data_IF_619411464871
#
_entry.id   IF_619411464871
#
_cell.length_a   1.000
_cell.length_b   1.000
_cell.length_c   1.000
_cell.angle_alpha   90.00
_cell.angle_beta   90.00
_cell.angle_gamma   90.00
#
_symmetry.space_group_name_H-M   'P 1'
#
loop_
_entity.id
_entity.type
_entity.pdbx_description
1 polymer ?
#
# COMPACT_ATOMS: atom_id res chain seq x y z
N UNK A 1 -4.50 24.43 8.47
CA UNK A 1 -5.64 23.73 8.80
C UNK A 1 -5.47 22.31 10.23
N UNK A 2 -6.31 22.76 11.10
CA UNK A 2 -6.48 21.61 12.04
C UNK A 2 -6.83 20.23 11.46
N UNK A 3 -5.96 19.24 12.53
CA UNK A 3 -7.00 17.88 11.76
C UNK A 3 -7.94 17.52 12.91
N UNK A 4 -8.92 16.78 12.37
CA UNK A 4 -10.14 16.25 12.88
C UNK A 4 -10.03 15.09 12.99
N UNK A 5 -9.65 14.21 12.64
CA UNK A 5 -9.67 12.78 12.92
C UNK A 5 -8.22 11.97 12.22
N UNK A 6 -8.12 10.65 12.81
CA UNK A 6 -7.59 9.52 12.08
C UNK A 6 -8.16 8.30 11.74
N UNK A 7 -7.72 8.18 10.10
CA UNK A 7 -8.15 6.95 9.97
C UNK A 7 -7.21 6.10 8.91
N UNK A 8 -7.57 5.01 8.49
CA UNK A 8 -6.62 3.57 7.53
C UNK A 8 -5.06 3.85 8.40
N UNK A 9 -5.54 3.02 9.49
CA UNK A 9 -3.68 3.02 9.93
C UNK A 9 -3.43 1.47 8.98
N UNK A 10 -2.12 1.61 8.61
CA UNK A 10 -1.23 0.70 8.02
C UNK A 10 -0.13 0.34 8.32
N UNK A 11 0.25 -1.33 8.63
CA UNK A 11 1.81 -1.36 8.34
C UNK A 11 2.29 -2.11 7.36
N UNK A 12 3.75 -1.78 7.47
CA UNK A 12 4.38 -2.88 5.93
C UNK A 12 5.46 -3.17 6.77
N UNK A 13 6.27 -4.39 6.61
CA UNK A 13 7.53 -5.26 7.77
C UNK A 13 8.25 -4.66 6.58
N UNK A 14 8.97 -4.25 6.84
CA UNK A 14 10.87 -4.02 5.97
C UNK A 14 11.26 -4.98 6.06
N UNK A 15 11.48 -5.45 5.25
CA UNK A 15 12.56 -6.78 4.31
C UNK A 15 13.66 -6.67 4.16
N UNK A 16 14.28 -5.35 3.78
CA UNK A 16 15.40 -4.75 3.34
C UNK A 16 15.62 -3.66 3.46
N UNK A 17 16.52 -3.06 3.91
CA UNK A 17 16.95 -1.24 4.10
C UNK A 17 18.56 -1.02 4.01
N UNK A 18 19.07 -1.26 2.83
CA UNK A 18 20.70 -1.49 2.44
C UNK A 18 20.52 -0.02 1.61
N UNK A 19 22.00 0.72 1.60
CA UNK A 19 21.86 1.45 0.18
C UNK A 19 21.72 1.26 -1.04
N UNK A 20 21.96 -0.24 -1.63
CA UNK A 20 21.26 -0.28 -3.00
C UNK A 20 19.37 -1.19 -3.06
N UNK A 21 19.36 -1.62 -2.10
CA UNK A 21 18.06 -2.20 -1.84
C UNK A 21 16.83 -1.68 -0.52
N UNK A 22 15.87 -1.66 -1.00
CA UNK A 22 14.63 -1.13 0.03
C UNK A 22 13.34 -1.75 -0.62
N UNK A 23 13.28 -3.01 0.29
CA UNK A 23 11.89 -3.26 0.38
C UNK A 23 10.84 -3.96 1.45
N UNK A 24 9.78 -3.69 1.42
CA UNK A 24 8.47 -3.91 2.37
C UNK A 24 7.44 -5.12 1.93
N UNK A 25 7.00 -5.70 2.93
CA UNK A 25 6.09 -6.29 2.57
C UNK A 25 4.28 -5.50 2.24
N UNK A 26 3.62 -5.89 1.35
CA UNK A 26 2.36 -5.42 1.30
C UNK A 26 1.80 -4.62 2.38
N UNK A 27 1.45 -3.51 2.46
CA UNK A 27 0.94 -2.85 3.59
C UNK A 27 0.00 -3.57 4.13
N UNK A 28 -0.51 -3.83 5.44
CA UNK A 28 -1.80 -4.30 6.11
C UNK A 28 -2.43 -3.47 6.47
N UNK A 29 -4.01 -3.42 6.63
CA UNK A 29 -4.68 -2.69 7.36
C UNK A 29 -4.37 -2.61 8.66
N UNK A 30 -4.57 -2.08 9.74
CA UNK A 30 -5.05 -1.96 11.17
C UNK A 30 -6.26 -1.39 11.45
N UNK A 31 -7.43 -2.01 11.55
CA UNK A 31 -8.56 -1.64 11.88
C UNK A 31 -8.49 -0.84 13.40
N UNK A 32 -9.88 -0.20 13.12
CA UNK A 32 -9.97 0.90 14.90
C UNK A 32 -8.97 1.93 15.41
N UNK A 33 -8.31 2.45 14.45
CA UNK A 33 -7.65 3.79 14.85
C UNK A 33 -8.24 4.52 15.95
N UNK A 34 -7.85 4.65 16.90
CA UNK A 34 -8.55 5.67 18.03
C UNK A 34 -7.27 7.17 18.04
N UNK A 35 -6.15 7.06 18.22
CA UNK A 35 -5.22 7.75 18.42
C UNK A 35 -3.75 7.57 18.01
N UNK A 36 -2.84 8.62 17.28
CA UNK A 36 -1.25 7.89 17.33
C UNK A 36 -0.85 9.55 17.39
N UNK A 37 -0.13 9.03 18.32
CA UNK A 37 0.96 10.36 18.62
C UNK A 37 2.66 10.36 18.41
N UNK A 38 2.94 11.27 17.60
CA UNK A 38 4.83 11.45 16.89
C UNK A 38 5.28 11.96 18.09
N UNK A 39 6.53 11.42 18.58
CA UNK A 39 7.42 12.42 19.49
C UNK A 39 8.47 12.41 19.15
N UNK A 40 8.91 13.17 18.12
CA UNK A 40 10.35 12.94 17.63
C UNK A 40 11.42 14.00 18.53
N UNK A 41 12.59 12.93 19.35
CA UNK A 41 13.55 13.65 19.58
C UNK A 41 14.66 14.50 19.17
N UNK A 42 14.81 15.73 19.29
CA UNK A 42 16.23 16.27 18.89
C UNK A 42 17.22 16.49 19.94
N UNK A 43 18.16 15.89 19.44
CA UNK A 43 19.63 16.34 20.11
C UNK A 43 19.87 17.69 19.78
N UNK A 44 20.47 18.29 20.71
CA UNK A 44 20.94 19.71 20.31
C UNK A 44 22.49 19.82 21.07
N UNK A 45 23.64 20.03 20.22
CA UNK A 45 24.64 20.47 20.49
C UNK A 45 25.06 22.49 20.60
N UNK A 46 25.64 22.50 21.36
CA UNK A 46 26.21 24.07 21.12
C UNK A 46 27.57 24.25 21.62
N UNK A 47 27.86 24.94 20.91
CA UNK A 47 29.48 25.44 21.11
C UNK A 47 29.36 26.79 21.74
N UNK A 48 30.21 27.16 22.45
CA UNK A 48 30.35 28.15 22.69
C UNK A 48 31.71 28.83 22.61
N UNK A 49 31.89 29.90 22.28
CA UNK A 49 33.43 30.74 22.19
C UNK A 49 33.19 32.31 22.62
N UNK A 50 33.97 32.45 23.38
CA UNK A 50 33.90 34.04 23.83
C UNK A 50 33.09 34.50 25.00
N UNK A 51 32.58 33.70 25.35
CA UNK A 51 31.23 33.75 26.22
C UNK A 51 29.95 33.75 25.33
N UNK A 52 29.71 33.45 24.39
CA UNK A 52 28.59 33.38 23.56
C UNK A 52 28.34 32.27 22.33
N UNK A 53 26.87 32.22 22.65
CA UNK A 53 26.74 30.86 21.65
C UNK A 53 27.20 31.02 19.61
N UNK A 54 28.32 30.16 20.01
CA UNK A 54 29.09 30.09 18.70
C UNK A 54 28.39 29.66 17.29
N UNK A 55 28.21 28.32 18.00
CA UNK A 55 27.01 27.27 16.95
C UNK A 55 26.53 26.11 17.63
N UNK A 56 25.32 26.32 17.22
CA UNK A 56 24.30 24.96 17.49
C UNK A 56 23.51 23.94 16.57
N UNK A 57 24.03 22.60 16.78
CA UNK A 57 24.04 21.71 15.65
C UNK A 57 23.02 21.02 16.15
N UNK A 58 21.85 20.80 15.44
CA UNK A 58 20.65 19.92 16.02
C UNK A 58 20.62 18.76 14.96
N UNK A 59 20.47 17.58 15.73
CA UNK A 59 20.65 15.83 14.93
C UNK A 59 19.08 15.38 15.13
N UNK A 60 18.32 14.53 14.60
CA UNK A 60 16.89 14.04 14.37
C UNK A 60 17.37 12.67 15.42
N UNK A 61 17.46 12.53 16.66
CA UNK A 61 17.43 11.21 17.42
C UNK A 61 16.08 10.55 17.11
N UNK A 62 15.82 9.36 18.34
CA UNK A 62 15.06 8.67 18.19
C UNK A 62 13.26 9.32 17.68
N UNK A 63 12.53 8.83 17.04
CA UNK A 63 11.32 9.44 17.55
C UNK A 63 10.09 8.40 17.82
N UNK A 64 9.35 8.39 19.31
CA UNK A 64 8.76 7.78 20.36
C UNK A 64 7.36 8.06 19.70
N UNK A 65 6.57 7.06 19.09
CA UNK A 65 5.34 6.96 18.67
C UNK A 65 4.53 6.05 19.52
N UNK A 66 3.53 6.45 19.51
CA UNK A 66 2.23 5.63 20.48
C UNK A 66 0.55 5.74 19.14
N UNK A 67 0.18 4.48 19.14
CA UNK A 67 -1.02 4.25 18.61
C UNK A 67 -1.71 3.66 19.37
N UNK A 68 -3.12 4.07 19.44
CA UNK A 68 -4.37 3.26 20.03
C UNK A 68 -4.82 3.02 18.87
N UNK A 69 -5.82 1.49 19.50
CA UNK A 69 -6.17 1.15 18.32
C UNK A 69 -7.93 0.35 18.93
N UNK A 70 -9.34 0.41 18.48
CA UNK A 70 -9.87 -0.38 19.45
C UNK A 70 -9.92 -1.94 19.30
N UNK A 71 -9.02 -2.09 18.84
CA UNK A 71 -8.31 -3.78 18.71
C UNK A 71 -7.48 -4.19 18.19
N UNK A 72 -6.87 -4.74 18.76
CA UNK A 72 -5.65 -5.37 18.15
C UNK A 72 -5.55 -7.08 18.24
N UNK A 73 -5.57 -7.91 16.85
CA UNK A 73 -6.02 -9.02 16.83
C UNK A 73 -4.39 -9.64 16.91
N UNK A 74 -4.20 -10.91 17.24
CA UNK A 74 -3.08 -11.91 17.99
C UNK A 74 -2.31 -11.94 16.65
N UNK A 75 -2.90 -12.11 15.14
CA UNK A 75 -2.31 -12.38 14.24
C UNK A 75 -1.20 -10.85 13.88
N UNK A 76 -1.85 -9.56 14.06
CA UNK A 76 -0.85 -8.43 14.20
C UNK A 76 -0.16 -8.30 14.82
N UNK A 77 -0.15 -8.66 16.22
CA UNK A 77 0.41 -8.91 17.20
C UNK A 77 1.63 -9.35 17.03
N UNK A 78 0.96 -10.61 17.01
CA UNK A 78 2.78 -11.34 16.06
C UNK A 78 3.31 -10.83 15.40
N UNK A 79 3.00 -10.63 13.96
CA UNK A 79 3.59 -9.68 13.34
C UNK A 79 4.52 -8.89 13.79
N UNK A 80 3.84 -7.90 14.48
CA UNK A 80 4.52 -6.47 14.96
C UNK A 80 5.64 -7.05 15.96
N UNK A 81 5.43 -8.25 16.75
CA UNK A 81 6.26 -8.46 17.94
C UNK A 81 7.63 -9.68 17.49
N UNK A 82 7.20 -9.88 16.22
CA UNK A 82 8.04 -11.14 16.17
C UNK A 82 7.73 -12.38 16.71
N UNK A 83 6.35 -12.90 17.39
CA UNK A 83 6.05 -13.62 18.48
C UNK A 83 5.68 -14.79 17.00
N UNK A 84 5.19 -16.16 17.85
CA UNK A 84 5.03 -17.10 17.09
C UNK A 84 3.58 -17.39 17.43
N UNK A 85 2.56 -17.60 16.72
CA UNK A 85 1.07 -17.90 16.85
C UNK A 85 0.60 -19.19 15.65
N UNK A 86 0.74 -20.19 17.08
CA UNK A 86 0.63 -21.16 16.14
C UNK A 86 -0.74 -21.79 17.22
N UNK A 87 -1.96 -22.86 16.11
CA UNK A 87 -2.96 -23.18 16.91
C UNK A 87 -3.98 -21.67 17.64
N UNK A 88 -4.06 -20.45 17.16
CA UNK A 88 -4.67 -19.42 18.19
C UNK A 88 -4.25 -19.19 19.25
N UNK A 89 -2.81 -19.57 19.45
CA UNK A 89 -2.22 -19.30 21.00
C UNK A 89 -1.26 -18.33 20.28
N UNK A 90 -0.89 -16.98 20.99
CA UNK A 90 0.23 -16.64 20.97
C UNK A 90 1.64 -16.82 21.58
N UNK A 91 2.60 -17.35 21.28
CA UNK A 91 3.78 -17.61 21.97
C UNK A 91 4.65 -16.41 22.20
N UNK A 92 4.78 -15.54 23.33
CA UNK A 92 6.21 -15.04 23.37
C UNK A 92 7.12 -15.27 23.91
N UNK A 93 8.36 -15.24 23.62
CA UNK A 93 9.82 -15.72 23.97
C UNK A 93 10.68 -14.28 24.21
N UNK A 94 11.13 -14.33 24.99
CA UNK A 94 12.53 -13.59 25.82
C UNK A 94 13.17 -13.30 24.36
N UNK A 95 13.60 -14.53 23.37
CA UNK A 95 14.33 -14.06 22.03
C UNK A 95 13.70 -13.87 20.88
N UNK A 96 12.63 -13.52 21.28
CA UNK A 96 11.87 -12.81 20.16
C UNK A 96 12.29 -11.46 19.53
N UNK A 97 12.04 -11.33 18.46
CA UNK A 97 12.98 -10.00 17.39
C UNK A 97 11.85 -9.06 16.61
N UNK A 98 11.49 -8.42 17.26
CA UNK A 98 10.56 -7.70 16.70
C UNK A 98 11.19 -7.23 15.41
N UNK A 99 10.40 -7.19 13.96
CA UNK A 99 11.12 -6.53 12.74
C UNK A 99 10.60 -5.40 12.69
N UNK A 100 11.33 -4.92 11.67
CA UNK A 100 11.34 -3.26 11.65
C UNK A 100 10.16 -3.08 10.88
N UNK A 101 9.21 -2.22 10.59
CA UNK A 101 7.84 -2.18 10.15
C UNK A 101 8.23 -0.11 9.70
N UNK A 102 7.26 -0.29 8.72
CA UNK A 102 6.77 1.05 8.67
C UNK A 102 5.25 1.42 8.87
N UNK A 103 4.35 2.32 9.25
CA UNK A 103 3.48 2.68 9.76
C UNK A 103 3.00 3.80 8.85
N UNK A 104 1.71 3.64 8.34
CA UNK A 104 0.81 4.60 7.67
C UNK A 104 -0.23 5.26 8.17
N UNK A 105 -0.96 6.15 8.35
CA UNK A 105 -2.26 6.47 7.85
C UNK A 105 -2.19 7.87 7.81
N UNK A 106 -3.82 8.27 7.89
CA UNK A 106 -4.54 9.29 6.90
C UNK A 106 -5.32 10.24 8.09
N UNK A 107 -5.47 11.59 8.14
CA UNK A 107 -5.89 12.43 8.93
C UNK A 107 -6.71 13.61 8.22
N UNK A 108 -7.75 12.98 8.71
CA UNK A 108 -8.90 14.41 8.24
C UNK A 108 -8.36 15.68 8.33
N UNK A 109 -8.89 16.62 7.98
CA UNK A 109 -8.61 18.22 7.93
C UNK A 109 -9.82 18.58 8.13
N UNK A 110 -9.66 20.01 8.73
CA UNK A 110 -10.69 20.62 9.16
C UNK A 110 -11.64 21.26 7.47
N UNK A 111 -11.09 20.92 6.18
CA UNK A 111 -11.54 21.50 4.81
C UNK A 111 -12.19 20.36 4.42
N UNK A 112 -12.33 19.03 5.19
CA UNK A 112 -12.88 18.36 4.02
C UNK A 112 -11.73 17.27 3.51
N UNK A 113 -10.61 17.45 3.15
CA UNK A 113 -9.29 17.09 2.81
C UNK A 113 -8.55 16.18 3.77
N UNK A 114 -7.71 14.82 3.46
CA UNK A 114 -6.76 14.43 4.01
C UNK A 114 -5.32 15.04 3.98
N UNK A 115 -5.08 14.77 5.36
CA UNK A 115 -3.53 14.31 5.39
C UNK A 115 -2.95 13.15 5.41
N UNK A 116 -2.20 12.53 4.13
CA UNK A 116 -1.39 11.00 4.67
C UNK A 116 0.00 11.40 4.70
N UNK A 117 0.22 10.36 5.63
CA UNK A 117 1.54 9.77 6.30
C UNK A 117 2.52 8.81 6.54
N UNK A 118 3.32 8.90 6.27
CA UNK A 118 4.21 7.26 6.44
C UNK A 118 5.60 7.20 7.40
N UNK A 119 5.49 7.18 8.47
CA UNK A 119 6.68 6.36 9.05
C UNK A 119 7.43 5.18 8.90
N UNK A 120 8.88 5.44 8.43
CA UNK A 120 9.34 4.28 7.37
C UNK A 120 10.03 3.27 8.21
N UNK A 121 10.67 3.53 8.97
CA UNK A 121 11.22 2.32 9.95
C UNK A 121 11.50 2.43 11.06
N UNK A 122 10.78 1.97 12.14
CA UNK A 122 10.65 1.66 13.52
C UNK A 122 10.08 0.28 13.90
N UNK A 123 10.44 -0.16 15.26
CA UNK A 123 10.43 -1.25 15.87
C UNK A 123 9.35 -1.01 16.92
N UNK A 124 8.11 -2.09 16.87
CA UNK A 124 7.31 -2.18 18.30
C UNK A 124 7.83 -2.82 19.18
N UNK A 125 7.45 -2.00 20.32
CA UNK A 125 8.06 -2.53 21.76
C UNK A 125 7.17 -3.55 22.38
N UNK A 126 7.17 -4.55 23.31
CA UNK A 126 6.25 -5.41 24.11
C UNK A 126 5.13 -4.40 24.94
N UNK A 127 4.19 -5.06 24.51
CA UNK A 127 2.85 -3.89 24.53
C UNK A 127 2.58 -4.47 26.57
N UNK A 128 1.69 -3.15 27.24
CA UNK A 128 1.57 -3.22 28.20
C UNK A 128 0.17 -3.89 28.22
N UNK A 129 0.06 -4.78 29.17
CA UNK A 129 -1.72 -5.26 29.32
C UNK A 129 -2.16 -5.29 30.47
N UNK A 130 -3.73 -4.52 30.47
CA UNK A 130 -4.44 -4.18 31.74
C UNK A 130 -5.83 -5.00 31.68
N UNK A 131 -5.63 -6.01 32.50
CA UNK A 131 -6.78 -6.56 32.53
C UNK A 131 -8.01 -6.37 34.39
N UNK A 132 -8.60 -5.95 33.92
CA UNK A 132 -10.24 -5.65 34.73
C UNK A 132 -11.30 -5.93 34.81
N UNK A 133 -11.93 -6.60 36.20
CA UNK A 133 -13.06 -7.24 36.41
C UNK A 133 -14.07 -6.15 35.84
N UNK A 134 -15.24 -6.79 35.23
CA UNK A 134 -16.46 -6.19 34.67
C UNK A 134 -17.13 -5.74 35.96
N UNK A 135 -17.75 -4.44 36.08
CA UNK A 135 -18.23 -3.62 36.61
C UNK A 135 -19.39 -3.28 36.21
N UNK A 136 -20.33 -2.33 37.28
CA UNK A 136 -21.90 -2.16 36.69
C UNK A 136 -21.88 -1.49 35.24
N UNK A 137 -20.32 -0.65 34.91
CA UNK A 137 -20.53 0.42 34.30
C UNK A 137 -19.52 -0.37 33.44
N UNK A 138 -19.69 -0.27 32.15
CA UNK A 138 -18.70 -0.73 30.96
C UNK A 138 -17.72 -0.17 30.46
N UNK A 139 -16.60 -0.31 31.07
CA UNK A 139 -15.44 0.48 30.70
C UNK A 139 -14.46 -0.48 29.62
N UNK A 140 -14.17 0.10 28.37
CA UNK A 140 -13.66 0.00 27.36
C UNK A 140 -11.98 -0.04 27.61
N UNK A 141 -11.22 -0.85 27.42
CA UNK A 141 -10.04 -0.71 27.22
C UNK A 141 -9.18 -1.15 26.13
N UNK A 142 -8.58 -0.21 25.86
CA UNK A 142 -7.96 -0.25 23.74
C UNK A 142 -6.55 -0.38 23.92
N UNK A 143 -5.84 -1.18 23.29
CA UNK A 143 -5.00 -1.33 23.07
C UNK A 143 -3.30 -0.15 22.64
N UNK A 144 -2.48 -0.21 22.99
CA UNK A 144 -1.70 0.83 22.89
C UNK A 144 -0.13 0.22 22.45
N UNK A 145 -0.29 0.75 21.31
CA UNK A 145 1.49 0.18 20.75
C UNK A 145 1.97 0.78 20.97
N UNK A 146 3.34 0.75 21.53
CA UNK A 146 4.54 2.19 21.38
C UNK A 146 5.56 1.12 19.98
N UNK A 147 6.14 2.27 19.08
CA UNK A 147 6.86 2.31 18.31
C UNK A 147 7.95 3.16 18.91
N UNK A 148 9.52 2.29 18.12
CA UNK A 148 10.76 4.16 18.20
C UNK A 148 11.15 3.41 16.46
N UNK A 149 11.04 5.13 15.95
CA UNK A 149 11.54 5.21 14.91
C UNK A 149 12.51 5.51 14.59
N UNK A 150 13.37 5.61 13.17
CA UNK A 150 14.19 5.95 12.71
C UNK A 150 14.17 6.12 11.22
N UNK A 151 15.49 7.04 11.36
CA UNK A 151 15.85 6.94 9.86
C UNK A 151 16.41 5.66 8.71
N UNK A 152 15.47 5.99 7.34
CA UNK A 152 16.37 4.63 6.85
C UNK A 152 17.59 4.21 6.73
N UNK A 153 18.21 3.04 6.48
CA UNK A 153 19.81 3.05 5.71
C UNK A 153 19.96 3.84 4.37
N UNK A 154 18.73 3.06 3.63
CA UNK A 154 18.73 3.63 1.94
C UNK A 154 18.74 4.97 1.72
N UNK A 155 18.28 5.70 2.24
CA UNK A 155 17.81 7.10 1.98
C UNK A 155 18.03 8.07 2.70
N UNK A 156 18.35 8.04 4.28
CA UNK A 156 18.09 8.89 5.47
C UNK A 156 17.21 9.12 5.90
N UNK A 157 15.95 8.93 4.94
CA UNK A 157 14.24 9.40 4.99
C UNK A 157 13.82 8.56 6.62
N UNK A 158 12.84 9.22 7.31
CA UNK A 158 11.83 8.73 8.37
C UNK A 158 10.53 8.67 8.30
N UNK A 159 10.32 9.68 7.39
CA UNK A 159 9.09 10.25 7.66
C UNK A 159 8.72 10.83 6.07
N UNK A 160 7.39 10.17 5.26
CA UNK A 160 6.88 11.06 4.27
C UNK A 160 5.40 11.31 4.77
N UNK A 161 4.61 12.51 4.23
CA UNK A 161 3.81 13.61 4.21
C UNK A 161 3.46 14.14 3.19
N UNK A 162 2.38 14.16 2.82
CA UNK A 162 1.14 14.51 1.41
C UNK A 162 -0.01 15.27 1.93
N UNK A 163 -0.28 15.97 1.57
CA UNK A 163 -1.75 16.61 1.58
C UNK A 163 -2.55 16.64 0.61
N UNK A 164 -3.86 16.32 0.65
CA UNK A 164 -4.61 16.05 -0.84
C UNK A 164 -5.01 17.15 -0.85
N UNK A 165 -5.02 18.20 -0.75
CA UNK A 165 -5.04 19.90 -1.23
C UNK A 165 -3.84 20.12 -1.70
N UNK A 166 -2.47 20.01 -2.12
CA UNK A 166 -1.63 20.16 -2.65
C UNK A 166 -2.12 20.03 -4.12
N UNK A 167 -1.25 20.69 -4.86
CA UNK A 167 -1.49 20.32 -6.24
C UNK A 167 -0.59 19.84 -7.20
N UNK A 168 0.07 19.25 -6.65
CA UNK A 168 1.36 18.34 -7.04
C UNK A 168 1.12 16.95 -6.70
N UNK A 169 0.03 16.25 -5.41
CA UNK A 169 -0.12 15.32 -5.28
C UNK A 169 -1.51 14.87 -5.87
N UNK A 170 -0.93 13.86 -6.64
CA UNK A 170 -1.90 12.74 -7.33
C UNK A 170 -1.92 11.63 -6.75
N UNK A 171 -1.17 10.88 -6.11
CA UNK A 171 -0.96 9.45 -4.96
C UNK A 171 -2.59 9.15 -4.24
N UNK A 172 -3.16 10.09 -3.93
CA UNK A 172 -3.89 9.22 -2.80
C UNK A 172 -4.65 8.29 -3.02
N UNK A 173 -5.03 7.46 -4.04
CA UNK A 173 -5.28 6.55 -4.19
C UNK A 173 -5.00 5.10 -3.81
N UNK A 174 -3.46 5.60 -4.39
CA UNK A 174 -2.60 4.45 -4.07
C UNK A 174 -1.18 4.52 -2.76
N UNK A 175 -1.77 5.44 -2.12
CA UNK A 175 -0.74 5.95 -0.85
C UNK A 175 -0.12 4.72 0.15
N UNK A 176 -0.98 3.23 0.53
CA UNK A 176 -1.38 3.01 1.23
C UNK A 176 -1.02 1.17 0.49
N UNK A 177 -0.94 1.19 -0.84
CA UNK A 177 -0.77 -0.21 -1.51
C UNK A 177 0.51 -0.23 -1.53
N UNK A 178 1.49 1.13 -1.37
CA UNK A 178 2.98 0.75 -1.21
C UNK A 178 3.53 2.03 -0.17
N UNK A 179 4.77 1.58 0.62
CA UNK A 179 5.47 2.36 1.17
C UNK A 179 5.97 3.02 0.18
N UNK A 180 6.50 4.44 0.59
CA UNK A 180 7.23 5.38 -0.57
C UNK A 180 8.78 5.04 -0.45
N UNK A 181 9.08 4.78 -1.32
CA UNK A 181 10.77 4.66 -1.70
C UNK A 181 10.98 2.97 -1.94
N UNK A 182 9.65 2.19 -1.59
CA UNK A 182 9.62 0.78 -1.94
C UNK A 182 10.47 0.03 -3.48
N UNK A 183 11.46 -0.38 -3.19
CA UNK A 183 11.79 -0.90 -4.80
C UNK A 183 11.41 -2.26 -5.30
N UNK A 184 10.56 -2.87 -4.60
CA UNK A 184 10.11 -4.15 -5.34
C UNK A 184 9.15 -4.16 -6.39
N UNK A 185 9.37 -5.17 -7.12
CA UNK A 185 9.17 -4.74 -8.64
C UNK A 185 7.55 -4.68 -7.90
N UNK A 186 6.30 -4.03 -8.67
CA UNK A 186 5.10 -4.58 -8.71
C UNK A 186 4.46 -5.83 -9.79
N UNK A 187 4.17 -6.51 -9.23
CA UNK A 187 3.11 -8.03 -9.83
C UNK A 187 2.82 -7.26 -10.62
N UNK A 188 2.72 -7.26 -11.73
CA UNK A 188 1.91 -7.13 -13.37
C UNK A 188 0.58 -7.78 -13.01
N UNK A 189 -0.43 -6.94 -13.11
CA UNK A 189 -1.86 -7.57 -12.84
C UNK A 189 -2.25 -7.46 -14.00
N UNK A 190 -2.27 -8.73 -14.81
CA UNK A 190 -2.76 -9.57 -15.80
C UNK A 190 -4.77 -10.14 -15.98
N UNK A 191 -5.06 -10.17 -14.78
CA UNK A 191 -6.50 -10.37 -14.68
C UNK A 191 -7.55 -10.21 -15.76
N UNK A 192 -7.54 -8.40 -16.11
CA UNK A 192 -8.53 -8.19 -16.71
C UNK A 192 -8.03 -8.50 -18.20
N UNK A 193 -7.10 -8.47 -18.79
CA UNK A 193 -6.83 -8.44 -19.98
C UNK A 193 -6.80 -10.10 -19.93
N UNK A 194 -6.56 -11.34 -19.24
CA UNK A 194 -7.36 -12.90 -19.51
C UNK A 194 -8.86 -12.45 -19.67
N UNK A 195 -9.55 -11.60 -18.72
CA UNK A 195 -10.99 -11.46 -18.72
C UNK A 195 -11.04 -11.24 -20.14
N UNK A 196 -10.96 -10.20 -20.96
CA UNK A 196 -10.84 -9.84 -22.07
C UNK A 196 -10.61 -10.74 -23.12
N UNK A 197 -9.49 -11.30 -23.17
CA UNK A 197 -9.29 -12.31 -23.88
C UNK A 197 -10.12 -13.88 -24.11
N UNK A 198 -10.74 -14.35 -22.82
CA UNK A 198 -11.88 -15.03 -23.11
C UNK A 198 -13.17 -14.74 -23.45
N UNK A 199 -13.29 -13.75 -23.06
CA UNK A 199 -15.00 -12.91 -23.61
C UNK A 199 -14.49 -12.29 -25.28
N UNK A 200 -13.39 -12.29 -25.66
CA UNK A 200 -12.83 -11.80 -27.29
C UNK A 200 -12.87 -13.31 -28.00
N UNK A 201 -12.87 -14.39 -27.27
CA UNK A 201 -12.09 -16.00 -27.90
C UNK A 201 -13.54 -16.28 -27.97
N UNK A 202 -15.05 -15.55 -27.00
CA UNK A 202 -15.84 -16.76 -27.35
C UNK A 202 -17.05 -15.47 -28.23
N UNK A 203 -16.53 -14.53 -28.22
CA UNK A 203 -17.46 -13.45 -28.98
C UNK A 203 -17.07 -14.45 -30.91
N UNK A 204 -15.39 -14.39 -30.80
CA UNK A 204 -14.83 -14.78 -32.14
C UNK A 204 -15.40 -16.66 -32.70
N UNK A 205 -15.72 -17.45 -31.75
CA UNK A 205 -15.89 -18.67 -31.59
C UNK A 205 -17.90 -18.89 -32.48
N UNK A 206 -18.41 -17.86 -31.58
CA UNK A 206 -20.02 -17.73 -32.26
C UNK A 206 -20.29 -17.49 -33.61
N UNK A 207 -19.33 -16.40 -34.13
CA UNK A 207 -19.34 -15.80 -35.00
C UNK A 207 -19.01 -16.99 -36.49
N UNK A 208 -20.28 -16.74 -37.66
CA UNK A 208 -19.81 -17.30 -39.08
C UNK A 208 -19.60 -16.56 -39.91
N UNK A 209 -18.18 -16.51 -40.67
CA UNK A 209 -17.51 -16.14 -41.68
C UNK A 209 -18.87 -15.84 -42.93
N UNK A 210 -19.32 -14.83 -43.78
CA UNK A 210 -19.76 -14.96 -44.74
C UNK A 210 -20.75 -13.11 -45.45
N UNK A 211 -21.24 -13.82 -46.35
CA UNK A 211 -21.79 -12.25 -46.80
C UNK A 211 -23.13 -11.99 -46.92
N UNK A 212 -24.00 -13.14 -46.37
CA UNK A 212 -25.42 -13.01 -45.76
C UNK A 212 -25.51 -11.81 -44.09
N UNK A 213 -27.05 -11.48 -43.86
CA UNK A 213 -27.44 -10.87 -42.85
C UNK A 213 -26.85 -11.78 -41.78
N UNK A 214 -26.19 -10.97 -40.26
CA UNK A 214 -26.28 -12.03 -39.55
C UNK A 214 -24.69 -12.99 -39.45
N UNK A 215 -23.87 -12.09 -40.42
CA UNK A 215 -22.28 -12.87 -40.21
C UNK A 215 -21.57 -12.05 -40.71
N UNK A 216 -20.29 -12.00 -40.54
CA UNK A 216 -19.10 -11.47 -40.44
C UNK A 216 -18.26 -11.73 -42.11
N UNK A 217 -17.57 -10.77 -42.46
CA UNK A 217 -16.45 -10.44 -43.40
C UNK A 217 -15.53 -11.49 -42.94
N UNK A 218 -14.85 -11.79 -43.97
CA UNK A 218 -13.46 -12.38 -43.21
C UNK A 218 -12.53 -11.37 -43.08
N UNK A 219 -12.45 -10.41 -43.47
CA UNK A 219 -11.62 -9.63 -43.52
C UNK A 219 -11.58 -9.04 -41.68
N UNK A 220 -13.01 -9.09 -41.63
CA UNK A 220 -12.84 -8.05 -40.21
C UNK A 220 -12.68 -9.63 -39.13
N UNK A 221 -13.05 -10.58 -39.26
CA UNK A 221 -12.68 -11.81 -38.61
C UNK A 221 -11.08 -11.72 -38.44
N UNK A 222 -10.32 -11.87 -39.32
CA UNK A 222 -9.07 -11.88 -39.71
C UNK A 222 -8.32 -10.65 -38.75
N UNK A 223 -8.85 -10.08 -39.01
CA UNK A 223 -8.29 -8.31 -38.14
C UNK A 223 -8.66 -8.56 -36.49
N UNK A 224 -9.63 -8.97 -36.14
CA UNK A 224 -10.23 -9.46 -34.51
C UNK A 224 -9.18 -10.77 -33.73
N UNK A 225 -9.08 -11.32 -35.10
CA UNK A 225 -8.58 -12.74 -34.43
C UNK A 225 -6.87 -12.23 -33.96
N UNK A 226 -6.12 -11.65 -35.27
CA UNK A 226 -4.80 -10.69 -35.21
C UNK A 226 -4.95 -10.28 -34.01
N UNK A 227 -5.92 -8.89 -32.99
CA UNK A 227 -5.94 -8.66 -32.12
C UNK A 227 -5.82 -8.97 -30.84
N UNK A 228 -6.82 -11.15 -30.79
CA UNK A 228 -7.08 -11.97 -29.91
C UNK A 228 -5.61 -12.14 -29.64
N UNK A 229 -4.74 -12.44 -30.95
CA UNK A 229 -3.44 -12.93 -30.85
C UNK A 229 -2.11 -12.02 -29.90
N UNK A 230 -2.43 -10.67 -30.61
CA UNK A 230 -1.67 -9.86 -30.01
C UNK A 230 -2.20 -9.63 -28.24
N UNK A 231 -2.78 -9.79 -27.93
CA UNK A 231 -3.27 -9.40 -26.94
C UNK A 231 -3.10 -10.88 -26.07
N UNK A 232 -3.21 -12.26 -26.54
CA UNK A 232 -2.54 -13.23 -25.73
C UNK A 232 -0.86 -13.07 -25.81
N UNK A 233 -0.67 -12.10 -26.28
CA UNK A 233 1.22 -12.14 -26.67
C UNK A 233 1.55 -11.56 -25.24
N UNK A 234 0.87 -10.53 -24.83
CA UNK A 234 1.06 -9.51 -24.00
C UNK A 234 0.78 -10.49 -22.78
N UNK A 235 -0.68 -11.12 -22.70
CA UNK A 235 -0.56 -11.93 -21.44
C UNK A 235 0.18 -12.78 -20.89
N UNK A 236 0.97 -13.53 -22.16
CA UNK A 236 2.35 -14.62 -21.72
C UNK A 236 3.57 -14.28 -21.64
N UNK A 237 3.69 -13.18 -21.70
CA UNK A 237 5.08 -12.51 -21.86
C UNK A 237 5.52 -11.98 -20.17
N UNK A 238 6.19 -12.99 -19.83
CA UNK A 238 6.42 -12.51 -18.28
C UNK A 238 6.98 -11.11 -17.79
N UNK A 239 7.55 -10.51 -19.09
CA UNK A 239 8.65 -8.83 -18.97
C UNK A 239 7.45 -7.94 -19.38
N UNK A 240 5.87 -8.14 -19.64
CA UNK A 240 5.15 -7.35 -19.88
C UNK A 240 4.91 -6.35 -18.67
N UNK A 241 4.78 -5.11 -19.16
CA UNK A 241 4.95 -3.94 -18.32
C UNK A 241 3.11 -3.72 -17.79
N UNK A 242 3.14 -3.01 -16.89
CA UNK A 242 1.27 -2.82 -16.74
C UNK A 242 1.03 -1.92 -17.90
N UNK A 243 1.73 -1.00 -17.88
CA UNK A 243 1.02 -0.10 -19.10
C UNK A 243 1.26 -1.10 -20.54
N UNK A 244 2.07 -1.77 -20.67
CA UNK A 244 1.57 -3.28 -21.83
C UNK A 244 0.22 -3.50 -21.32
N UNK A 245 0.26 -4.15 -20.34
CA UNK A 245 -1.03 -4.99 -20.38
C UNK A 245 -2.51 -3.89 -20.32
N UNK A 246 -2.69 -3.02 -20.03
CA UNK A 246 -3.58 -1.76 -19.97
C UNK A 246 -3.87 -1.51 -21.29
N UNK A 247 -3.01 -1.46 -22.40
CA UNK A 247 -3.10 -0.99 -23.28
C UNK A 247 -3.32 -1.92 -24.10
N UNK A 248 -3.06 -3.11 -23.91
CA UNK A 248 -3.46 -4.42 -24.84
C UNK A 248 -4.86 -4.60 -24.42
N UNK A 249 -5.73 -4.63 -23.22
CA UNK A 249 -7.06 -4.59 -22.78
C UNK A 249 -7.96 -3.50 -23.45
N UNK A 250 -7.31 -1.99 -23.45
CA UNK A 250 -7.76 -0.93 -24.47
C UNK A 250 -8.02 -1.56 -25.90
N UNK A 251 -7.03 -1.73 -26.64
CA UNK A 251 -6.24 -2.49 -27.94
C UNK A 251 -7.99 -3.50 -27.87
N UNK A 252 -8.09 -4.82 -27.70
CA UNK A 252 -8.89 -5.68 -26.84
C UNK A 252 -10.30 -5.22 -27.37
N UNK A 253 -10.59 -4.39 -26.09
CA UNK A 253 -11.99 -4.26 -26.19
C UNK A 253 -12.05 -2.91 -27.44
N UNK A 254 -11.26 -1.86 -28.11
CA UNK A 254 -11.82 -1.62 -29.19
C UNK A 254 -12.04 -2.62 -30.28
N UNK A 255 -10.75 -3.48 -30.83
CA UNK A 255 -11.43 -4.69 -31.88
C UNK A 255 -12.53 -5.36 -31.59
N UNK A 256 -13.40 -6.01 -30.14
CA UNK A 256 -14.48 -6.33 -30.07
C UNK A 256 -15.62 -5.40 -30.37
N UNK A 257 -15.20 -3.81 -29.73
CA UNK A 257 -16.84 -3.39 -30.70
C UNK A 257 -16.65 -3.39 -32.15
N UNK A 258 -15.15 -3.14 -32.41
CA UNK A 258 -15.44 -2.96 -34.01
C UNK A 258 -16.01 -4.04 -34.92
N UNK A 259 -15.23 -5.43 -34.28
CA UNK A 259 -15.83 -6.61 -34.96
C UNK A 259 -17.21 -7.04 -34.72
N UNK A 260 -18.13 -6.50 -33.47
CA UNK A 260 -19.64 -6.47 -33.78
C UNK A 260 -20.21 -5.28 -34.57
N UNK A 261 -19.65 -4.31 -34.83
CA UNK A 261 -20.44 -3.44 -35.64
C UNK A 261 -19.79 -3.79 -37.03
N UNK A 262 -18.99 -5.04 -37.50
CA UNK A 262 -18.99 -5.34 -38.61
C UNK A 262 -20.04 -6.25 -38.99
N UNK A 263 -20.61 -7.00 -38.49
CA UNK A 263 -21.81 -8.06 -38.19
C UNK A 263 -22.80 -7.19 -39.51
N UNK A 264 -23.16 -7.98 -40.77
CA UNK A 264 -23.65 -7.71 -41.77
C UNK A 264 -25.25 -7.40 -41.36
N UNK A 265 -25.75 -6.34 -41.24
CA UNK A 265 -27.51 -6.15 -41.31
C UNK A 265 -27.82 -5.18 -42.37
N UNK A 266 -29.24 -5.10 -42.12
CA UNK A 266 -29.80 -5.52 -43.24
C UNK A 266 -29.70 -3.72 -44.27
#
# INVERSE_FOLDING_TARGET
MAQVGLNDLHFAILTADTKDDLTYETPEEMVGAINATINPAVNTQELYADDQLWESVSALGKVDVEVETAELPLTIRAKLLGNELKNGVLIEKATDVPPHIALGFKSLKSNGKYRYVWLLKGVAQPMAEDFATKKDSVEHKTPKVKFTFMARVHDGEWKHTADEDSEDFTGAANWFKRVPGDTTPIPVDKSELVIAIGEAQGLLEGAEIGTEIGKYPEAAYGTFSDAIDAAQAVADDDNATQQEVDAAVDALLAAMIAFEEAEIKE
#
